data_IF_546111637643
#
_entry.id   IF_546111637643
#
_cell.length_a   1.000
_cell.length_b   1.000
_cell.length_c   1.000
_cell.angle_alpha   90.00
_cell.angle_beta   90.00
_cell.angle_gamma   90.00
#
_symmetry.space_group_name_H-M   'P 1'
#
loop_
_entity.id
_entity.type
_entity.pdbx_description
1 polymer ?
#
# COMPACT_ATOMS: atom_id res chain seq x y z
N UNK A 1 14.79 24.31 -77.19
CA UNK A 1 15.44 23.42 -76.86
C UNK A 1 16.56 24.86 -75.57
N UNK A 2 15.15 24.09 -74.38
CA UNK A 2 15.62 25.50 -73.46
C UNK A 2 16.14 23.76 -72.07
N UNK A 3 17.51 24.30 -71.73
CA UNK A 3 18.01 23.65 -70.32
C UNK A 3 17.72 24.50 -69.09
N UNK A 4 16.75 25.10 -68.76
CA UNK A 4 16.88 25.85 -67.70
C UNK A 4 16.98 24.60 -66.03
N UNK A 5 18.39 24.39 -65.96
CA UNK A 5 18.86 24.26 -64.20
C UNK A 5 18.32 23.90 -63.60
N UNK A 6 18.61 22.93 -63.26
CA UNK A 6 17.92 21.95 -61.76
C UNK A 6 18.83 22.41 -61.04
N UNK A 7 19.01 23.45 -59.92
CA UNK A 7 20.19 22.94 -59.00
C UNK A 7 19.13 22.56 -58.11
N UNK A 8 20.13 21.08 -58.06
CA UNK A 8 19.68 20.21 -56.89
C UNK A 8 20.53 20.83 -55.61
N UNK A 9 19.52 21.54 -54.27
CA UNK A 9 19.65 21.77 -53.16
C UNK A 9 19.93 20.63 -52.00
N UNK A 10 21.38 19.62 -51.92
CA UNK A 10 21.15 18.46 -50.91
C UNK A 10 21.38 18.97 -49.95
N UNK A 11 20.32 19.42 -49.04
CA UNK A 11 20.40 19.16 -47.66
C UNK A 11 20.92 18.29 -46.58
N UNK A 12 22.06 18.01 -46.32
CA UNK A 12 22.55 16.78 -45.35
C UNK A 12 22.01 17.27 -43.77
N UNK A 13 20.94 16.65 -43.76
CA UNK A 13 20.45 16.70 -42.30
C UNK A 13 20.91 15.13 -41.42
N UNK A 14 21.99 15.66 -40.89
CA UNK A 14 23.04 14.88 -39.94
C UNK A 14 21.91 14.82 -39.02
N UNK A 15 21.65 13.52 -38.93
CA UNK A 15 20.99 12.53 -38.05
C UNK A 15 22.25 12.15 -37.14
N UNK A 16 21.91 13.44 -35.71
CA UNK A 16 22.86 13.62 -34.51
C UNK A 16 22.06 11.97 -33.76
N UNK A 17 22.71 11.48 -33.60
CA UNK A 17 22.30 10.14 -32.95
C UNK A 17 22.63 10.20 -31.29
N UNK A 18 22.16 9.49 -30.60
CA UNK A 18 23.15 9.68 -29.56
C UNK A 18 23.93 8.48 -29.02
N UNK A 19 25.51 9.59 -28.42
CA UNK A 19 26.52 8.97 -28.27
C UNK A 19 26.46 7.68 -27.04
N UNK A 20 26.88 6.32 -27.22
CA UNK A 20 27.16 5.31 -26.28
C UNK A 20 27.44 5.88 -24.96
N UNK A 21 28.16 6.60 -25.04
CA UNK A 21 28.94 7.22 -23.53
C UNK A 21 28.05 7.99 -22.65
N UNK A 22 26.99 8.46 -23.48
CA UNK A 22 26.17 9.32 -23.04
C UNK A 22 24.35 8.61 -22.20
N UNK A 23 24.26 7.71 -23.11
CA UNK A 23 23.45 6.77 -22.86
C UNK A 23 24.32 6.04 -21.06
N UNK A 24 25.14 5.67 -21.08
CA UNK A 24 25.90 4.62 -20.24
C UNK A 24 26.03 5.55 -19.29
N UNK A 25 26.22 7.29 -19.03
CA UNK A 25 26.37 7.89 -17.73
C UNK A 25 24.80 8.13 -17.37
N UNK A 26 23.73 8.19 -18.14
CA UNK A 26 22.74 8.08 -17.81
C UNK A 26 22.34 6.81 -17.17
N UNK A 27 22.30 5.67 -17.95
CA UNK A 27 21.64 4.77 -16.70
C UNK A 27 22.46 4.58 -15.64
N UNK A 28 23.72 4.92 -15.36
CA UNK A 28 24.56 4.75 -13.77
C UNK A 28 23.56 6.27 -13.34
N UNK A 29 23.30 7.18 -13.59
CA UNK A 29 22.51 8.08 -12.83
C UNK A 29 21.24 7.74 -12.52
N UNK A 30 20.41 6.89 -13.30
CA UNK A 30 19.52 6.64 -12.90
C UNK A 30 19.43 5.32 -12.14
N UNK A 31 20.96 4.50 -12.37
CA UNK A 31 20.55 3.70 -11.27
C UNK A 31 20.86 4.23 -9.62
N UNK A 32 22.24 5.03 -9.89
CA UNK A 32 22.24 5.74 -8.33
C UNK A 32 20.99 6.35 -7.64
N UNK A 33 20.35 6.87 -8.77
CA UNK A 33 19.09 7.77 -7.78
C UNK A 33 17.87 6.36 -7.43
N UNK A 34 17.83 5.74 -8.40
CA UNK A 34 17.30 4.29 -7.96
C UNK A 34 17.43 3.73 -6.61
N UNK A 35 19.01 3.55 -6.28
CA UNK A 35 19.90 3.05 -5.00
C UNK A 35 19.51 3.93 -3.84
N UNK A 36 19.57 4.96 -3.78
CA UNK A 36 19.69 5.65 -3.27
C UNK A 36 18.29 5.92 -2.59
N UNK A 37 17.48 5.99 -3.39
CA UNK A 37 16.11 6.49 -3.60
C UNK A 37 14.51 5.80 -2.56
N UNK A 38 15.04 4.10 -2.84
CA UNK A 38 14.52 3.01 -2.48
C UNK A 38 14.16 2.79 -1.07
N UNK A 39 15.25 3.13 -0.30
CA UNK A 39 14.87 3.00 1.52
C UNK A 39 14.12 4.30 1.61
N UNK A 40 13.85 5.05 0.81
CA UNK A 40 12.78 6.27 1.58
C UNK A 40 11.42 6.09 1.73
N UNK A 41 11.30 5.66 0.62
CA UNK A 41 9.28 5.23 0.37
C UNK A 41 8.67 4.49 1.48
N UNK A 42 9.55 2.97 1.99
CA UNK A 42 8.16 2.80 3.22
C UNK A 42 8.45 3.48 4.18
N UNK A 43 9.26 4.28 4.58
CA UNK A 43 9.01 5.12 6.05
C UNK A 43 7.74 6.19 6.29
N UNK A 44 7.34 6.10 5.14
CA UNK A 44 5.98 7.48 4.80
C UNK A 44 4.95 6.34 5.08
N UNK A 45 5.07 5.50 4.36
CA UNK A 45 4.00 4.59 4.72
C UNK A 45 3.51 3.77 5.94
N UNK A 46 4.77 3.89 6.68
CA UNK A 46 4.59 2.92 7.90
C UNK A 46 3.83 3.91 8.92
N UNK A 47 3.98 5.34 8.54
CA UNK A 47 3.24 6.53 9.40
C UNK A 47 2.08 6.25 9.44
N UNK A 48 1.39 6.11 8.21
CA UNK A 48 -0.25 5.83 7.89
C UNK A 48 -0.96 4.78 7.94
N UNK A 49 0.16 3.55 8.44
CA UNK A 49 -0.09 2.62 8.73
C UNK A 49 -0.21 2.89 10.44
N UNK A 50 0.26 2.74 10.86
CA UNK A 50 0.41 2.91 12.23
C UNK A 50 -1.03 3.80 12.81
N UNK A 51 -1.24 5.16 12.12
CA UNK A 51 -2.51 5.62 12.68
C UNK A 51 -3.95 4.78 11.80
N UNK A 52 -3.45 4.35 11.15
CA UNK A 52 -4.84 3.55 10.65
C UNK A 52 -5.03 2.58 11.68
N UNK A 53 -3.82 1.74 12.20
CA UNK A 53 -4.38 0.67 12.85
C UNK A 53 -4.79 1.30 14.38
N UNK A 54 -4.21 2.20 14.81
CA UNK A 54 -5.10 2.84 15.80
C UNK A 54 -6.41 2.84 16.00
N UNK A 55 -6.38 3.63 14.59
CA UNK A 55 -8.16 3.74 14.60
C UNK A 55 -8.71 2.65 14.58
N UNK A 56 -8.48 1.64 13.90
CA UNK A 56 -9.08 0.64 14.12
C UNK A 56 -9.53 -0.37 15.53
N UNK A 57 -8.18 0.15 16.16
CA UNK A 57 -8.25 -0.19 17.47
C UNK A 57 -9.37 0.03 18.25
N UNK A 58 -9.74 1.12 18.22
CA UNK A 58 -10.67 2.62 18.81
C UNK A 58 -11.66 2.03 18.51
N UNK A 59 -12.29 1.92 17.55
CA UNK A 59 -13.34 1.29 16.23
C UNK A 59 -13.85 0.20 17.30
N UNK A 60 -13.02 -0.52 16.68
CA UNK A 60 -13.13 -2.13 18.11
C UNK A 60 -14.01 -1.88 19.38
N UNK A 61 -13.08 -0.91 20.07
CA UNK A 61 -13.16 -0.86 20.98
C UNK A 61 -14.53 -0.41 21.31
N UNK A 62 -14.76 0.59 20.75
CA UNK A 62 -16.12 0.97 20.65
C UNK A 62 -17.31 -0.13 20.51
N UNK A 63 -16.99 -0.89 19.50
CA UNK A 63 -18.31 -1.98 18.73
C UNK A 63 -18.30 -2.84 20.19
N UNK A 64 -16.95 -3.06 20.80
CA UNK A 64 -17.42 -4.58 22.15
C UNK A 64 -18.15 -3.37 23.33
N UNK A 65 -17.85 -2.09 23.43
CA UNK A 65 -18.50 -1.60 24.14
C UNK A 65 -20.23 -1.89 24.19
N UNK A 66 -20.01 -1.35 22.61
CA UNK A 66 -21.60 -1.00 22.85
C UNK A 66 -22.43 -2.59 22.32
N UNK A 67 -21.69 -3.45 21.82
CA UNK A 67 -22.77 -4.65 21.93
C UNK A 67 -22.85 -5.21 23.40
N UNK A 68 -21.61 -5.00 24.50
CA UNK A 68 -21.91 -4.91 25.98
C UNK A 68 -23.18 -4.51 26.10
N UNK A 69 -23.48 -3.19 26.08
CA UNK A 69 -24.36 -2.06 26.20
C UNK A 69 -25.83 -2.67 25.90
N UNK A 70 -25.97 -2.93 24.72
CA UNK A 70 -27.42 -3.94 23.55
C UNK A 70 -27.27 -5.53 24.47
N UNK A 71 -26.28 -6.67 24.93
CA UNK A 71 -26.26 -7.28 25.40
C UNK A 71 -26.01 -7.57 27.16
N UNK A 72 -25.99 -6.88 27.28
CA UNK A 72 -25.34 -6.99 29.16
C UNK A 72 -24.24 -7.80 29.42
N UNK A 73 -23.40 -8.33 28.66
CA UNK A 73 -22.37 -8.91 28.31
C UNK A 73 -21.23 -8.79 27.23
N UNK A 74 -20.37 -8.58 27.83
CA UNK A 74 -18.88 -9.02 26.90
C UNK A 74 -18.99 -10.06 26.03
N UNK A 75 -18.51 -9.95 24.82
CA UNK A 75 -18.70 -10.89 23.39
C UNK A 75 -17.86 -12.25 23.85
N UNK A 76 -18.05 -12.86 23.83
CA UNK A 76 -17.04 -13.91 23.83
C UNK A 76 -15.86 -14.00 22.66
N UNK A 77 -15.28 -14.66 23.07
CA UNK A 77 -14.03 -14.60 21.71
C UNK A 77 -14.30 -15.59 20.83
N UNK A 78 -13.46 -15.49 19.49
CA UNK A 78 -13.21 -16.47 18.40
C UNK A 78 -12.09 -17.16 19.08
N UNK A 79 -12.48 -18.58 18.59
CA UNK A 79 -11.47 -19.91 18.33
C UNK A 79 -10.91 -19.90 17.09
N UNK A 80 -11.02 -19.30 16.31
CA UNK A 80 -10.76 -19.54 14.70
C UNK A 80 -11.17 -17.54 14.15
N UNK A 81 -10.42 -17.40 13.05
CA UNK A 81 -10.59 -16.03 12.37
C UNK A 81 -11.80 -16.05 11.84
N UNK A 82 -12.80 -16.40 12.19
CA UNK A 82 -14.04 -16.49 11.04
C UNK A 82 -14.88 -14.85 11.38
N UNK A 83 -14.83 -14.47 13.00
CA UNK A 83 -15.22 -13.46 13.53
C UNK A 83 -16.56 -13.22 14.07
N UNK A 84 -16.86 -14.71 14.58
CA UNK A 84 -17.94 -14.95 15.06
C UNK A 84 -17.63 -15.43 16.44
N UNK A 85 -18.40 -15.36 17.44
CA UNK A 85 -18.39 -15.77 18.67
C UNK A 85 -18.43 -17.07 19.02
N UNK A 86 -17.35 -17.52 20.10
CA UNK A 86 -17.40 -19.20 20.45
C UNK A 86 -17.49 -19.22 21.53
N UNK A 87 -18.83 -20.17 22.31
CA UNK A 87 -19.06 -19.68 23.75
C UNK A 87 -18.16 -20.46 25.13
N UNK A 88 -18.11 -19.42 25.20
CA UNK A 88 -16.86 -20.22 26.10
C UNK A 88 -15.32 -19.73 26.13
N UNK A 89 -15.24 -19.19 25.26
CA UNK A 89 -13.68 -18.52 25.11
C UNK A 89 -13.87 -17.16 25.52
N UNK A 90 -12.94 -17.09 26.29
CA UNK A 90 -12.61 -15.57 26.62
C UNK A 90 -11.52 -14.46 26.27
N UNK A 91 -10.59 -15.57 25.62
CA UNK A 91 -9.39 -15.19 24.74
C UNK A 91 -9.11 -15.68 23.42
N UNK A 92 -9.05 -15.05 22.40
CA UNK A 92 -9.17 -15.53 20.85
C UNK A 92 -8.65 -14.23 19.87
N UNK A 93 -9.17 -15.08 19.24
CA UNK A 93 -9.59 -13.85 17.90
C UNK A 93 -10.73 -12.85 18.02
N UNK A 94 -10.97 -11.97 17.57
CA UNK A 94 -11.71 -10.64 17.84
C UNK A 94 -13.19 -11.52 17.25
N UNK A 95 -14.11 -11.50 17.91
CA UNK A 95 -15.88 -12.20 16.81
C UNK A 95 -16.34 -10.20 16.08
N UNK A 96 -15.43 -9.84 15.04
CA UNK A 96 -15.92 -9.15 14.59
C UNK A 96 -17.65 -8.89 13.80
N UNK A 97 -17.65 -9.88 13.25
CA UNK A 97 -19.15 -10.19 12.90
C UNK A 97 -20.28 -10.11 14.37
N UNK A 98 -19.99 -10.46 15.03
CA UNK A 98 -20.88 -10.19 16.16
C UNK A 98 -20.79 -9.14 16.73
N UNK A 99 -19.59 -8.73 17.09
CA UNK A 99 -19.46 -7.20 17.92
C UNK A 99 -20.09 -5.93 16.51
N UNK A 100 -19.68 -5.89 15.63
CA UNK A 100 -20.28 -5.28 14.27
C UNK A 100 -19.33 -3.99 14.21
N UNK A 101 -17.64 -4.75 14.19
CA UNK A 101 -16.58 -3.69 13.72
C UNK A 101 -15.73 -4.64 12.92
N UNK A 102 -14.18 -3.82 12.76
CA UNK A 102 -13.52 -4.20 11.56
C UNK A 102 -12.46 -5.32 11.95
N UNK A 103 -12.93 -6.62 11.44
CA UNK A 103 -12.47 -7.68 12.00
C UNK A 103 -10.95 -7.73 11.17
N UNK A 104 -9.91 -6.87 10.74
CA UNK A 104 -8.97 -6.95 10.14
C UNK A 104 -7.93 -5.90 9.94
N UNK A 105 -7.03 -5.98 10.22
CA UNK A 105 -5.85 -4.65 10.40
C UNK A 105 -5.55 -4.47 9.06
N UNK A 106 -4.37 -3.38 8.93
CA UNK A 106 -3.78 -2.28 7.92
C UNK A 106 -2.82 -3.53 6.89
N UNK A 107 -2.63 -4.83 7.91
CA UNK A 107 -2.02 -5.77 7.34
C UNK A 107 -2.49 -6.99 7.23
N UNK A 108 -3.79 -7.40 6.78
CA UNK A 108 -4.82 -8.17 6.60
C UNK A 108 -4.76 -9.27 7.84
N UNK A 109 -4.09 -8.85 9.04
CA UNK A 109 -4.43 -9.40 10.75
C UNK A 109 -5.75 -9.59 11.31
N UNK A 110 -6.47 -10.86 11.89
CA UNK A 110 -7.49 -10.53 12.14
C UNK A 110 -6.82 -10.17 13.99
N UNK A 111 -7.52 -9.13 14.47
CA UNK A 111 -7.70 -8.92 15.75
C UNK A 111 -7.51 -9.60 16.90
N UNK A 112 -6.24 -9.98 18.24
CA UNK A 112 -6.33 -10.92 19.27
C UNK A 112 -7.41 -9.86 19.99
N UNK A 113 -8.17 -10.52 21.13
CA UNK A 113 -8.58 -10.49 22.01
C UNK A 113 -8.61 -11.10 23.13
N UNK A 114 -8.41 -10.31 24.24
CA UNK A 114 -7.83 -11.27 25.44
C UNK A 114 -8.36 -10.30 26.79
#
# INVERSE_FOLDING_TARGET
>A
MDITNTHCNITWQDKQGFTLIEIAMVLVIIGILVGLGADLFPVLVKQNKLKENRSIVEETRVAIIGYALATGRLPYASNTADGTEDTGITSGYLPYITVGGRGKDVYLKTLYYA
#
